data_IF_796158059682
#
_entry.id   IF_796158059682
#
_cell.length_a   1.000
_cell.length_b   1.000
_cell.length_c   1.000
_cell.angle_alpha   90.00
_cell.angle_beta   90.00
_cell.angle_gamma   90.00
#
_symmetry.space_group_name_H-M   'P 1'
#
loop_
_entity.id
_entity.type
_entity.pdbx_description
1 polymer ?
#
# COMPACT_ATOMS: atom_id res chain seq x y z
N UNK A 1 -21.56 33.16 1.45
CA UNK A 1 -20.90 32.62 0.37
C UNK A 1 -19.78 31.72 2.25
N UNK A 2 -20.83 30.34 1.66
CA UNK A 2 -20.43 29.51 2.83
C UNK A 2 -18.87 28.96 2.14
N UNK A 3 -17.87 28.87 3.17
CA UNK A 3 -17.28 27.38 3.63
C UNK A 3 -16.18 28.23 4.54
N UNK A 4 -16.66 27.81 6.00
CA UNK A 4 -15.85 27.89 6.65
C UNK A 4 -14.61 26.69 6.96
N UNK A 5 -13.44 27.01 6.84
CA UNK A 5 -13.13 25.81 6.94
C UNK A 5 -13.55 24.97 8.52
N UNK A 6 -13.92 24.03 8.27
CA UNK A 6 -14.34 23.45 9.51
C UNK A 6 -12.86 22.48 9.91
N UNK A 7 -12.05 23.38 11.12
CA UNK A 7 -10.97 23.15 11.57
C UNK A 7 -11.34 22.45 13.00
N UNK A 8 -12.62 22.23 13.11
CA UNK A 8 -12.62 21.36 14.59
C UNK A 8 -11.90 20.21 14.61
N UNK A 9 -10.50 20.45 15.32
CA UNK A 9 -9.74 19.56 15.86
C UNK A 9 -10.17 18.75 17.25
N UNK A 10 -11.19 18.09 17.17
CA UNK A 10 -11.89 17.36 17.95
C UNK A 10 -10.67 16.49 18.41
N UNK A 11 -10.00 16.42 20.19
CA UNK A 11 -9.33 15.08 20.45
C UNK A 11 -10.18 13.91 19.98
N UNK A 12 -10.29 13.31 19.12
CA UNK A 12 -10.71 12.00 19.51
C UNK A 12 -9.26 10.67 18.93
N UNK A 13 -9.06 11.11 20.16
CA UNK A 13 -7.71 9.56 20.79
C UNK A 13 -7.19 9.00 19.36
N UNK A 14 -6.21 10.05 19.29
CA UNK A 14 -4.89 9.59 18.91
C UNK A 14 -5.12 8.99 17.15
N UNK A 15 -5.78 8.79 16.40
CA UNK A 15 -6.10 8.09 14.90
C UNK A 15 -4.54 8.67 14.28
N UNK A 16 -3.98 7.80 13.54
CA UNK A 16 -2.60 7.77 13.21
C UNK A 16 -3.47 8.66 11.95
N UNK A 17 -2.66 9.92 12.20
CA UNK A 17 -2.90 11.02 10.41
C UNK A 17 -2.17 9.66 9.24
N UNK A 18 -1.45 9.03 9.43
CA UNK A 18 -0.75 8.53 8.52
C UNK A 18 -0.76 6.81 8.71
N UNK A 19 -1.41 6.08 7.86
CA UNK A 19 -1.37 4.47 7.96
C UNK A 19 -1.09 3.99 6.52
N UNK A 20 0.48 3.50 6.78
CA UNK A 20 1.15 2.96 5.33
C UNK A 20 1.84 1.66 5.80
N UNK A 21 1.06 0.31 5.02
CA UNK A 21 0.82 -0.71 5.19
C UNK A 21 1.87 -0.99 3.78
N UNK A 22 2.78 -2.34 4.15
CA UNK A 22 3.56 -2.56 3.25
C UNK A 22 3.49 -4.04 3.61
N UNK A 23 3.26 -5.18 2.16
CA UNK A 23 3.07 -6.38 2.18
C UNK A 23 3.90 -6.84 1.13
N UNK A 24 5.07 -7.67 1.76
CA UNK A 24 6.08 -8.68 0.66
C UNK A 24 5.86 -9.58 0.70
N UNK A 25 4.99 -10.44 -1.02
CA UNK A 25 4.76 -11.67 -0.69
C UNK A 25 5.86 -12.24 -1.70
N UNK A 26 6.67 -13.70 -1.05
CA UNK A 26 7.28 -14.49 -2.00
C UNK A 26 7.26 -15.64 -2.52
N UNK A 27 7.97 -15.98 -3.44
CA UNK A 27 7.88 -17.24 -4.30
C UNK A 27 8.26 -18.77 -3.63
N UNK A 28 7.54 -19.61 -3.95
CA UNK A 28 7.61 -21.26 -3.91
C UNK A 28 7.46 -21.61 -2.07
N UNK A 29 7.74 -20.53 -1.51
CA UNK A 29 8.10 -21.14 0.37
C UNK A 29 6.49 -20.30 1.24
N UNK A 30 6.00 -19.64 0.55
CA UNK A 30 4.70 -18.58 0.91
C UNK A 30 4.85 -17.94 2.00
N UNK A 31 6.51 -17.33 2.13
CA UNK A 31 6.55 -16.59 2.95
C UNK A 31 6.16 -14.66 2.65
N UNK A 32 5.10 -14.66 3.42
CA UNK A 32 4.64 -13.04 3.47
C UNK A 32 5.06 -12.50 4.72
N UNK A 33 5.97 -11.26 4.52
CA UNK A 33 6.03 -10.33 5.69
C UNK A 33 5.44 -8.64 5.41
N UNK A 34 4.97 -8.46 6.22
CA UNK A 34 4.28 -6.94 6.52
C UNK A 34 5.21 -6.27 7.54
N UNK A 35 4.76 -5.08 6.85
CA UNK A 35 5.62 -4.18 7.84
C UNK A 35 4.27 -2.82 7.83
N UNK A 36 4.12 -2.33 8.99
CA UNK A 36 2.92 -0.77 9.13
C UNK A 36 3.85 0.15 9.54
N UNK A 37 3.39 1.29 9.35
CA UNK A 37 3.92 2.97 10.07
C UNK A 37 2.83 3.07 10.35
N UNK A 38 2.57 3.98 11.42
CA UNK A 38 1.14 4.19 11.89
C UNK A 38 1.70 6.30 12.65
N UNK A 39 1.73 6.66 11.94
CA UNK A 39 2.53 8.11 12.12
C UNK A 39 1.20 9.06 12.22
N UNK A 40 1.75 9.83 13.86
CA UNK A 40 0.89 11.35 13.60
C UNK A 40 1.31 12.50 12.57
N UNK A 41 2.10 12.35 12.12
CA UNK A 41 3.10 13.47 11.19
C UNK A 41 2.83 13.33 9.91
N UNK A 42 1.87 13.77 9.08
CA UNK A 42 1.85 13.70 7.80
C UNK A 42 2.51 14.20 6.87
N UNK A 43 2.91 15.34 7.08
CA UNK A 43 4.44 16.14 6.68
C UNK A 43 5.16 15.50 5.99
N UNK A 44 5.61 14.32 7.08
CA UNK A 44 6.64 13.20 6.32
C UNK A 44 6.70 12.50 5.60
N UNK A 45 5.81 11.99 5.38
CA UNK A 45 5.21 10.81 4.40
C UNK A 45 4.39 11.17 3.40
N UNK A 46 3.46 12.26 3.24
CA UNK A 46 2.81 12.92 1.94
C UNK A 46 3.57 13.10 0.64
N UNK A 47 4.90 13.63 0.84
CA UNK A 47 5.56 14.33 -0.30
C UNK A 47 6.27 12.58 -0.82
N UNK A 48 6.69 11.34 0.21
CA UNK A 48 6.95 10.50 -0.68
C UNK A 48 5.63 9.55 -0.72
N UNK A 49 4.68 10.08 -0.62
CA UNK A 49 3.11 8.89 -1.13
C UNK A 49 2.91 10.11 -2.34
N UNK A 50 3.07 10.95 -2.65
CA UNK A 50 2.72 11.68 -3.63
C UNK A 50 3.65 11.60 -5.07
N UNK A 51 4.83 11.46 -4.18
CA UNK A 51 6.06 10.75 -5.29
C UNK A 51 6.12 9.54 -6.07
N UNK A 52 5.61 8.79 -5.24
CA UNK A 52 4.83 7.51 -6.48
C UNK A 52 3.64 7.64 -7.28
N UNK A 53 4.23 7.26 -8.38
CA UNK A 53 3.21 6.84 -9.69
C UNK A 53 2.39 5.99 -9.44
N UNK A 54 1.38 6.22 -8.20
CA UNK A 54 -0.11 5.32 -8.23
C UNK A 54 -0.72 5.19 -9.64
N UNK A 55 -0.64 5.93 -10.39
CA UNK A 55 -1.52 5.55 -11.53
C UNK A 55 -0.89 5.09 -12.79
N UNK A 56 0.47 4.62 -12.76
CA UNK A 56 1.51 4.12 -13.29
C UNK A 56 1.97 2.55 -13.22
N UNK A 57 0.84 1.64 -12.22
CA UNK A 57 1.24 0.60 -11.63
C UNK A 57 0.58 -0.71 -12.84
N UNK A 58 1.83 -1.28 -13.33
CA UNK A 58 1.76 -2.58 -14.48
C UNK A 58 0.87 -3.35 -13.39
N UNK A 59 0.28 -3.73 -12.41
CA UNK A 59 -0.26 -5.30 -11.45
C UNK A 59 -1.98 -5.09 -12.41
N UNK A 60 -2.36 -3.92 -12.23
CA UNK A 60 -3.36 -3.90 -12.67
C UNK A 60 -3.34 -4.79 -14.24
N UNK A 61 -2.59 -4.37 -14.63
CA UNK A 61 -2.76 -5.69 -15.93
C UNK A 61 -2.01 -6.75 -16.23
N UNK A 62 -1.49 -7.72 -15.37
CA UNK A 62 -0.88 -8.63 -15.18
C UNK A 62 -1.54 -10.08 -14.88
N UNK A 63 -1.66 -10.73 -15.98
CA UNK A 63 -2.83 -12.33 -15.74
C UNK A 63 -2.00 -12.95 -14.29
N UNK A 64 -3.08 -13.50 -13.71
CA UNK A 64 -2.68 -14.48 -12.63
C UNK A 64 -1.52 -15.08 -13.47
N UNK A 65 -1.69 -15.83 -14.54
CA UNK A 65 -0.82 -16.88 -15.31
C UNK A 65 0.99 -15.98 -15.23
N UNK A 66 0.98 -14.61 -15.76
CA UNK A 66 2.13 -14.13 -15.50
C UNK A 66 2.74 -13.69 -14.43
N UNK A 67 1.91 -13.55 -13.56
CA UNK A 67 2.23 -13.92 -11.72
C UNK A 67 2.22 -14.92 -10.95
N UNK A 68 2.24 -15.92 -11.64
CA UNK A 68 2.45 -16.93 -11.13
C UNK A 68 3.80 -17.73 -12.16
N UNK A 69 3.64 -17.83 -12.74
CA UNK A 69 5.11 -18.07 -13.91
C UNK A 69 6.39 -17.69 -13.67
N UNK A 70 6.77 -16.76 -12.76
CA UNK A 70 8.28 -16.85 -12.55
C UNK A 70 8.04 -16.38 -10.56
N UNK A 71 9.15 -16.92 -10.22
CA UNK A 71 9.44 -16.18 -8.69
C UNK A 71 9.60 -14.63 -8.68
N UNK A 72 9.02 -14.05 -8.55
CA UNK A 72 8.58 -12.61 -8.50
C UNK A 72 8.36 -12.70 -6.92
N UNK A 73 8.94 -11.67 -6.41
CA UNK A 73 8.66 -11.01 -4.96
C UNK A 73 7.69 -10.15 -5.75
N UNK A 74 6.49 -9.73 -5.33
CA UNK A 74 5.48 -8.70 -5.53
C UNK A 74 5.14 -7.74 -3.80
N UNK A 75 4.96 -6.65 -4.32
CA UNK A 75 5.21 -5.43 -2.83
C UNK A 75 3.88 -5.02 -3.32
N UNK A 76 2.73 -5.11 -2.23
CA UNK A 76 1.81 -4.38 -2.25
C UNK A 76 1.65 -3.21 -1.11
N UNK A 77 1.27 -1.90 -1.39
CA UNK A 77 1.49 -0.73 -0.76
C UNK A 77 0.08 -0.33 -0.55
N UNK A 78 -0.09 -0.13 0.75
CA UNK A 78 -1.51 0.39 1.20
C UNK A 78 -1.43 1.17 1.43
N UNK A 79 -1.63 2.85 1.51
CA UNK A 79 -2.13 3.73 2.42
C UNK A 79 -3.62 4.08 2.73
N UNK A 80 -3.68 3.58 4.16
CA UNK A 80 -4.92 3.96 4.22
C UNK A 80 -5.27 5.40 4.81
N UNK A 81 -4.43 6.08 5.18
CA UNK A 81 -4.49 6.91 5.90
C UNK A 81 -3.14 8.32 5.46
N UNK A 82 -3.34 9.38 4.80
CA UNK A 82 -4.74 10.12 4.85
C UNK A 82 -5.55 9.85 3.81
N UNK A 83 -6.99 10.35 3.85
CA UNK A 83 -7.20 9.88 2.78
C UNK A 83 -7.19 10.72 1.26
N UNK A 84 -7.44 10.49 -0.19
CA UNK A 84 -8.07 8.93 -0.31
C UNK A 84 -7.32 7.92 0.01
N UNK A 85 -7.48 6.77 0.31
CA UNK A 85 -6.81 5.49 0.54
C UNK A 85 -6.43 5.08 -1.06
N UNK A 86 -5.37 4.85 -0.70
CA UNK A 86 -4.59 4.31 -1.67
C UNK A 86 -3.48 2.95 -1.60
N UNK A 87 -4.07 2.07 -2.82
CA UNK A 87 -3.00 0.84 -2.67
C UNK A 87 -2.45 0.55 -4.49
N UNK A 88 -1.28 -0.13 -4.37
CA UNK A 88 -0.50 -0.34 -5.57
C UNK A 88 0.33 -1.81 -5.27
N UNK A 89 0.35 -2.49 -6.18
CA UNK A 89 0.85 -3.91 -6.34
C UNK A 89 1.88 -3.39 -7.28
N UNK A 90 2.91 -3.74 -6.87
CA UNK A 90 4.21 -3.82 -8.00
C UNK A 90 5.27 -5.25 -7.46
N UNK A 91 5.55 -5.55 -8.76
CA UNK A 91 6.28 -6.72 -8.90
C UNK A 91 8.09 -5.91 -8.42
N UNK A 92 8.50 -6.76 -7.53
CA UNK A 92 9.89 -6.18 -6.91
C UNK A 92 11.03 -5.69 -7.99
N UNK A 93 10.51 -5.89 -9.01
CA UNK A 93 11.80 -5.62 -10.47
C UNK A 93 11.37 -4.01 -10.75
N UNK A 94 9.81 -3.75 -10.05
CA UNK A 94 9.33 -2.18 -10.22
C UNK A 94 9.36 -1.74 -9.03
N UNK A 95 9.71 -1.88 -8.10
CA UNK A 95 9.93 -1.19 -6.68
C UNK A 95 11.20 -0.45 -6.95
N UNK A 96 11.30 0.48 -7.64
CA UNK A 96 12.43 1.22 -7.96
C UNK A 96 12.02 2.97 -7.86
N UNK A 97 13.16 3.86 -7.63
CA UNK A 97 12.80 5.26 -7.70
C UNK A 97 11.94 5.66 -6.24
N UNK A 98 11.03 6.28 -6.31
CA UNK A 98 10.19 7.05 -5.06
C UNK A 98 9.57 5.47 -4.31
N UNK A 99 9.30 4.45 -5.12
CA UNK A 99 8.44 3.18 -4.53
C UNK A 99 9.40 2.49 -3.77
N UNK A 100 10.75 2.64 -4.12
CA UNK A 100 12.18 2.10 -3.33
C UNK A 100 11.82 2.99 -1.97
N UNK A 101 12.27 4.41 -2.12
CA UNK A 101 12.17 4.52 -1.01
C UNK A 101 11.18 4.98 0.16
N UNK A 102 9.83 4.47 -0.45
CA UNK A 102 8.18 4.37 0.57
C UNK A 102 8.87 3.50 1.33
N UNK A 103 9.16 2.73 0.20
CA UNK A 103 9.30 0.53 0.96
C UNK A 103 10.40 0.65 2.31
N UNK A 104 11.73 1.36 1.60
CA UNK A 104 12.69 1.27 2.71
C UNK A 104 12.49 2.05 3.89
N UNK A 105 12.08 3.18 3.80
CA UNK A 105 11.67 3.88 5.08
C UNK A 105 10.70 3.33 6.00
N UNK A 106 9.39 2.85 5.27
CA UNK A 106 8.33 1.42 5.81
C UNK A 106 9.02 0.93 6.48
N UNK A 107 9.82 0.10 6.32
CA UNK A 107 10.81 -0.92 6.55
C UNK A 107 11.74 -0.86 7.72
N UNK A 108 12.58 0.56 7.64
CA UNK A 108 13.11 0.98 8.58
C UNK A 108 12.40 1.66 9.58
N UNK A 109 11.24 2.46 9.85
CA UNK A 109 10.71 3.07 10.78
C UNK A 109 9.47 2.10 10.88
N UNK A 110 8.91 1.90 10.39
CA UNK A 110 7.65 0.85 10.61
C UNK A 110 7.75 -0.44 11.48
N UNK A 111 6.75 -1.05 11.90
CA UNK A 111 6.67 -2.09 12.71
C UNK A 111 6.61 -3.46 11.69
N UNK A 112 6.89 -4.30 12.02
CA UNK A 112 6.61 -5.70 11.28
C UNK A 112 5.64 -5.89 12.08
N UNK A 113 4.61 -6.33 10.78
CA UNK A 113 3.24 -6.97 11.42
C UNK A 113 2.99 -8.36 10.68
N UNK A 114 2.29 -9.21 11.09
CA UNK A 114 1.58 -10.35 10.47
C UNK A 114 0.82 -9.88 9.01
N UNK A 115 0.99 -9.73 8.17
CA UNK A 115 0.14 -9.92 7.32
C UNK A 115 -0.81 -10.26 6.96
N UNK A 116 -2.23 -9.64 7.30
CA UNK A 116 -3.43 -10.05 7.27
C UNK A 116 -3.85 -11.18 6.09
N UNK A 117 -4.22 -12.13 5.92
CA UNK A 117 -4.98 -12.82 4.87
C UNK A 117 -5.33 -12.25 4.13
N UNK A 118 -4.85 -12.17 2.23
CA UNK A 118 -5.57 -11.32 1.31
C UNK A 118 -7.05 -11.79 1.33
N UNK A 119 -8.06 -10.34 1.82
CA UNK A 119 -9.15 -10.29 1.06
C UNK A 119 -9.24 -11.20 0.28
N UNK A 120 -9.84 -12.11 -0.18
CA UNK A 120 -10.13 -12.53 -1.68
C UNK A 120 -10.79 -11.29 -2.57
N UNK A 121 -9.85 -10.49 -3.12
CA UNK A 121 -10.78 -9.54 -4.46
C UNK A 121 -12.08 -10.31 -4.75
N UNK A 122 -13.33 -10.25 -4.50
CA UNK A 122 -14.25 -11.13 -4.95
C UNK A 122 -13.61 -10.94 -6.31
N UNK A 123 -13.80 -12.20 -7.09
CA UNK A 123 -14.01 -12.26 -8.57
C UNK A 123 -15.28 -12.27 -8.91
N UNK A 124 -15.57 -10.15 -9.46
CA UNK A 124 -16.94 -10.39 -10.10
C UNK A 124 -16.64 -11.34 -11.41
N UNK A 125 -17.28 -12.82 -11.02
CA UNK A 125 -17.10 -13.98 -12.11
C UNK A 125 -18.50 -13.87 -13.15
N UNK A 126 -18.39 -13.01 -14.20
CA UNK A 126 -18.77 -12.47 -15.00
C UNK A 126 -19.19 -13.91 -15.74
N UNK A 127 -20.54 -14.41 -15.13
CA UNK A 127 -21.69 -15.24 -15.31
C UNK A 127 -21.84 -15.02 -16.76
N UNK A 128 -21.20 -15.95 -18.11
CA UNK A 128 -21.40 -15.70 -19.46
C UNK A 128 -22.22 -17.28 -19.57
N UNK A 129 -23.45 -17.04 -19.85
CA UNK A 129 -24.28 -18.39 -20.00
C UNK A 129 -25.30 -18.41 -19.72
#
# INVERSE_FOLDING_TARGET
MAHEPDTEGGAAALEPAVDIRVTRTGGVAGMRRGWCVESPEPEAWEPLVEACPWDDVPDAELTDAERAGADHFEWIIEVLAPEPSRRAALPDGQVDGPWRELVDRVRGEGRAVRPAPPRRRGSEEGDHG
#
